data_IF_182474205365
#
_entry.id   IF_182474205365
#
_cell.length_a   1.000
_cell.length_b   1.000
_cell.length_c   1.000
_cell.angle_alpha   90.00
_cell.angle_beta   90.00
_cell.angle_gamma   90.00
#
_symmetry.space_group_name_H-M   'P 1'
#
loop_
_entity.id
_entity.type
_entity.pdbx_description
1 polymer ?
#
# COMPACT_ATOMS: atom_id res chain seq x y z
N UNK A 1 -15.38 16.69 24.42
CA UNK A 1 -14.44 16.31 23.80
C UNK A 1 -15.15 15.98 22.70
N UNK A 2 -15.66 16.69 21.64
CA UNK A 2 -15.95 16.11 20.38
C UNK A 2 -15.65 16.59 19.13
N UNK A 3 -14.77 15.61 18.40
CA UNK A 3 -13.82 15.74 17.32
C UNK A 3 -13.03 14.60 17.12
N UNK A 4 -13.37 13.13 16.67
CA UNK A 4 -12.75 12.37 17.10
C UNK A 4 -13.26 11.22 16.19
N UNK A 5 -13.80 11.26 15.19
CA UNK A 5 -14.16 10.40 13.92
C UNK A 5 -14.30 10.95 12.30
N UNK A 6 -15.23 11.98 12.12
CA UNK A 6 -14.79 12.66 11.45
C UNK A 6 -13.79 13.48 10.43
N UNK A 7 -12.75 14.00 11.67
CA UNK A 7 -11.50 14.19 11.51
C UNK A 7 -10.80 13.26 11.39
N UNK A 8 -11.00 11.98 11.28
CA UNK A 8 -9.86 10.61 11.17
C UNK A 8 -10.09 10.11 9.98
N UNK A 9 -11.28 10.51 9.37
CA UNK A 9 -11.94 9.56 8.17
C UNK A 9 -10.95 11.05 7.33
N UNK A 10 -11.60 12.32 7.17
CA UNK A 10 -10.93 13.16 6.30
C UNK A 10 -9.30 13.14 6.17
N UNK A 11 -8.97 12.91 7.26
CA UNK A 11 -7.31 12.37 7.50
C UNK A 11 -6.85 11.46 6.45
N UNK A 12 -7.69 10.13 6.34
CA UNK A 12 -7.31 9.04 5.86
C UNK A 12 -7.62 9.01 4.40
N UNK A 13 -8.44 9.91 3.91
CA UNK A 13 -8.93 10.31 2.71
C UNK A 13 -8.25 11.24 1.88
N UNK A 14 -7.58 12.25 2.65
CA UNK A 14 -6.42 13.04 2.41
C UNK A 14 -5.54 12.46 2.03
N UNK A 15 -4.90 11.40 3.20
CA UNK A 15 -3.63 10.40 3.18
C UNK A 15 -3.92 9.98 1.99
N UNK A 16 -4.91 9.06 1.86
CA UNK A 16 -4.94 8.05 0.14
C UNK A 16 -4.79 8.68 -0.86
N UNK A 17 -5.15 9.83 -1.44
CA UNK A 17 -5.51 10.91 -2.57
C UNK A 17 -4.02 10.94 -2.79
N UNK A 18 -2.96 11.38 -1.49
CA UNK A 18 -2.05 11.50 -2.12
C UNK A 18 -0.87 10.52 -2.84
N UNK A 19 -1.66 9.16 -2.33
CA UNK A 19 -0.74 7.96 -2.72
C UNK A 19 -1.68 7.39 -4.24
N UNK A 20 -2.63 7.42 -3.73
CA UNK A 20 -3.70 7.03 -4.99
C UNK A 20 -3.14 6.93 -6.86
N UNK A 21 -2.37 8.06 -7.08
CA UNK A 21 -2.01 8.23 -8.18
C UNK A 21 -1.06 6.73 -8.80
N UNK A 22 -0.10 6.62 -8.25
CA UNK A 22 1.03 5.96 -8.13
C UNK A 22 0.33 4.52 -8.14
N UNK A 23 -0.24 4.14 -6.98
CA UNK A 23 -1.32 3.01 -6.79
C UNK A 23 -2.16 2.60 -7.78
N UNK A 24 -2.93 3.88 -8.61
CA UNK A 24 -3.42 3.32 -9.16
C UNK A 24 -2.60 3.05 -10.85
N UNK A 25 -1.45 3.59 -11.00
CA UNK A 25 -0.66 3.64 -12.15
C UNK A 25 -0.04 1.96 -11.98
N UNK A 26 0.36 1.51 -11.00
CA UNK A 26 0.54 0.44 -10.29
C UNK A 26 0.05 -0.95 -10.72
N UNK A 27 -1.18 -0.72 -10.43
CA UNK A 27 -2.45 -1.79 -10.13
C UNK A 27 -2.63 -1.69 -11.70
N UNK A 28 -3.26 -0.98 -12.72
CA UNK A 28 -3.04 -0.89 -13.98
C UNK A 28 -2.05 -1.59 -14.79
N UNK A 29 -0.59 -1.33 -14.30
CA UNK A 29 0.50 -1.70 -15.18
C UNK A 29 0.67 -3.23 -14.97
N UNK A 30 0.76 -3.39 -13.54
CA UNK A 30 0.81 -4.88 -13.15
C UNK A 30 -0.36 -5.67 -13.15
N UNK A 31 -1.52 -5.23 -13.54
CA UNK A 31 -3.13 -6.05 -13.70
C UNK A 31 -3.77 -6.64 -12.46
N UNK A 32 -2.61 -5.64 -11.16
CA UNK A 32 -3.78 -5.62 -9.39
C UNK A 32 -4.98 -5.42 -9.15
N UNK A 33 -5.25 -6.11 -8.09
CA UNK A 33 -6.52 -5.24 -7.61
C UNK A 33 -6.33 -3.97 -6.56
N UNK A 34 -6.65 -2.44 -6.78
CA UNK A 34 -6.23 -1.85 -5.43
C UNK A 34 -7.48 -1.71 -4.60
N UNK A 35 -7.67 -2.23 -3.55
CA UNK A 35 -8.09 -1.80 -2.47
C UNK A 35 -7.81 -0.85 -1.88
N UNK A 36 -8.77 0.26 -1.07
CA UNK A 36 -8.57 1.64 -0.86
C UNK A 36 -8.67 2.05 0.54
N UNK A 37 -9.04 0.67 1.47
CA UNK A 37 -8.85 0.90 2.54
C UNK A 37 -8.85 -1.00 2.91
N UNK A 38 -8.23 -1.62 3.75
CA UNK A 38 -8.17 -2.92 4.25
C UNK A 38 -8.42 -2.49 5.47
N UNK A 39 -9.54 -3.13 5.93
CA UNK A 39 -10.00 -3.31 7.47
C UNK A 39 -10.32 -2.37 8.59
N UNK A 40 -10.83 -1.79 7.86
CA UNK A 40 -10.87 0.09 8.41
C UNK A 40 -9.71 0.61 9.01
N UNK A 41 -8.05 -0.37 8.86
CA UNK A 41 -7.02 0.67 8.23
C UNK A 41 -6.53 1.45 7.42
N UNK A 42 -5.92 2.28 7.64
CA UNK A 42 -5.49 3.35 6.81
C UNK A 42 -4.29 2.71 6.03
N UNK A 43 -4.58 1.42 5.03
CA UNK A 43 -3.78 0.52 4.68
C UNK A 43 -4.64 0.49 2.94
N UNK A 44 -3.48 0.64 2.02
CA UNK A 44 -4.24 0.98 0.72
C UNK A 44 -3.19 -0.71 -0.02
N UNK A 45 -3.66 -1.87 -0.38
CA UNK A 45 -3.55 -2.62 -0.87
C UNK A 45 -3.43 -3.21 -2.38
N UNK A 46 -2.46 -3.18 -2.91
CA UNK A 46 -2.10 -4.00 -4.53
C UNK A 46 -2.47 -5.21 -4.38
N UNK A 47 -3.59 -6.10 -4.54
CA UNK A 47 -3.60 -7.56 -4.54
C UNK A 47 -3.21 -8.66 -6.12
N UNK A 48 -2.56 -8.98 -5.84
CA UNK A 48 -2.63 -10.02 -7.44
C UNK A 48 -2.26 -11.32 -7.06
N UNK A 49 -3.39 -11.96 -6.42
CA UNK A 49 -4.36 -13.07 -6.75
C UNK A 49 -5.05 -13.65 -7.83
N UNK A 50 -4.29 -14.61 -8.15
CA UNK A 50 -4.77 -15.54 -8.94
C UNK A 50 -4.24 -15.09 -10.81
N UNK A 51 -2.92 -14.19 -10.62
CA UNK A 51 -2.59 -13.86 -12.01
C UNK A 51 -1.05 -14.30 -11.91
N UNK A 52 -0.38 -15.46 -11.93
CA UNK A 52 0.90 -15.78 -12.25
C UNK A 52 2.10 -15.48 -10.90
N UNK A 53 1.48 -14.29 -10.60
CA UNK A 53 2.44 -13.75 -9.42
C UNK A 53 2.09 -14.38 -8.06
N UNK A 54 1.16 -15.18 -7.79
CA UNK A 54 1.05 -15.73 -6.71
C UNK A 54 -0.21 -14.93 -6.04
N UNK A 55 -0.41 -15.57 -4.44
CA UNK A 55 -1.52 -15.01 -3.50
C UNK A 55 -0.15 -13.75 -2.82
N UNK A 56 -0.22 -13.27 -3.56
CA UNK A 56 0.98 -11.48 -3.50
C UNK A 56 -0.03 -10.72 -3.36
N UNK A 57 0.81 -9.55 -2.76
CA UNK A 57 0.26 -8.11 -2.29
C UNK A 57 1.10 -7.24 -2.32
N UNK A 58 1.22 -5.92 -2.42
CA UNK A 58 1.77 -4.73 -1.44
C UNK A 58 0.67 -3.79 -1.11
N UNK A 59 1.10 -3.86 0.26
CA UNK A 59 0.73 -3.02 0.93
C UNK A 59 1.11 -1.37 0.72
N UNK A 60 0.28 -0.09 1.73
CA UNK A 60 1.24 1.15 1.54
C UNK A 60 -0.09 1.47 2.92
N UNK A 61 1.10 1.52 3.95
CA UNK A 61 0.06 1.84 4.77
C UNK A 61 0.78 3.08 5.80
N UNK A 62 -0.37 3.93 6.72
CA UNK A 62 -0.27 5.56 6.73
C UNK A 62 -0.63 5.24 8.35
N UNK A 63 -0.07 5.96 9.35
CA UNK A 63 0.04 5.94 11.03
C UNK A 63 -0.48 7.50 11.74
N UNK A 64 -1.66 7.58 12.19
CA UNK A 64 -1.68 9.00 12.31
C UNK A 64 -1.00 9.62 13.15
N UNK A 65 -0.17 8.66 14.09
CA UNK A 65 1.15 9.63 14.89
C UNK A 65 2.00 10.13 14.18
N UNK A 66 2.50 9.55 12.97
CA UNK A 66 3.56 9.73 11.91
C UNK A 66 2.86 9.98 10.43
N UNK A 67 2.00 11.30 10.53
CA UNK A 67 0.90 11.30 9.29
C UNK A 67 2.43 11.82 8.29
N UNK A 68 3.45 12.43 8.06
CA UNK A 68 4.45 12.45 6.56
C UNK A 68 4.69 10.68 6.41
N UNK A 69 4.63 10.12 6.98
CA UNK A 69 5.79 8.46 6.33
C UNK A 69 4.24 7.76 6.14
N UNK A 70 4.83 7.03 5.31
CA UNK A 70 4.06 5.94 4.49
C UNK A 70 4.68 4.66 3.95
N UNK A 71 4.35 3.21 4.80
CA UNK A 71 5.14 2.27 5.01
C UNK A 71 5.07 1.32 3.67
N UNK A 72 5.82 0.68 3.17
CA UNK A 72 5.40 0.29 1.81
C UNK A 72 5.83 -1.10 2.14
N UNK A 73 4.82 -2.17 2.64
CA UNK A 73 5.32 -3.37 2.58
C UNK A 73 4.92 -4.27 1.56
N UNK A 74 5.93 -5.47 1.41
CA UNK A 74 5.28 -6.62 0.55
C UNK A 74 4.52 -7.83 1.87
N UNK A 75 3.55 -8.59 1.19
CA UNK A 75 3.18 -9.72 2.09
C UNK A 75 2.69 -10.78 0.44
N UNK A 76 3.05 -12.37 1.43
CA UNK A 76 2.94 -13.49 0.43
C UNK A 76 2.43 -14.73 1.41
N UNK A 77 1.90 -15.80 1.10
CA UNK A 77 1.86 -16.79 1.50
C UNK A 77 2.96 -17.97 1.13
N UNK A 78 3.57 -18.39 2.38
CA UNK A 78 4.31 -19.87 2.35
C UNK A 78 3.47 -20.94 3.01
N UNK A 79 2.68 -21.76 2.38
CA UNK A 79 2.40 -22.59 2.72
C UNK A 79 1.20 -22.21 3.64
N UNK A 80 1.22 -22.07 4.83
CA UNK A 80 -0.29 -21.93 5.68
C UNK A 80 0.67 -20.65 6.31
N UNK A 81 1.57 -19.80 6.15
CA UNK A 81 2.47 -18.92 6.83
C UNK A 81 2.12 -17.36 5.99
N UNK A 82 1.70 -16.80 6.65
CA UNK A 82 1.83 -15.08 6.07
C UNK A 82 3.21 -14.53 6.47
N UNK A 83 3.96 -14.41 5.27
CA UNK A 83 5.17 -13.40 5.24
C UNK A 83 4.99 -12.44 4.88
N UNK A 84 5.77 -11.12 5.37
CA UNK A 84 5.55 -9.87 5.49
C UNK A 84 7.03 -9.27 5.45
N UNK A 85 7.40 -8.29 4.66
CA UNK A 85 8.49 -7.24 4.62
C UNK A 85 8.38 -6.40 4.38
N UNK A 86 9.12 -5.11 4.77
CA UNK A 86 8.86 -3.78 4.44
C UNK A 86 10.15 -3.89 3.56
N UNK A 87 9.61 -2.86 2.45
CA UNK A 87 10.76 -2.54 1.34
C UNK A 87 11.30 -0.96 1.79
N UNK A 88 10.33 -0.07 2.56
CA UNK A 88 10.62 0.77 3.07
C UNK A 88 9.61 1.94 3.08
N UNK A 89 10.14 3.29 3.77
CA UNK A 89 9.33 4.22 3.49
C UNK A 89 8.94 5.27 2.35
N UNK A 90 7.97 5.74 2.47
CA UNK A 90 7.75 7.01 1.39
C UNK A 90 7.54 8.18 2.48
N UNK A 91 7.74 9.39 2.31
CA UNK A 91 7.64 10.74 2.96
C UNK A 91 7.08 11.50 2.16
N UNK A 92 5.98 12.50 2.28
CA UNK A 92 5.33 13.41 1.62
C UNK A 92 5.48 14.45 0.79
N UNK A 93 7.03 14.64 1.56
CA UNK A 93 8.10 16.02 0.61
C UNK A 93 8.68 15.14 -0.43
N UNK A 94 8.90 13.74 -0.78
CA UNK A 94 9.49 13.29 -1.70
C UNK A 94 8.60 13.14 -2.78
N UNK A 95 8.82 12.76 -4.26
CA UNK A 95 8.77 12.91 -5.32
C UNK A 95 7.33 12.12 -5.83
N UNK A 96 6.50 11.83 -5.65
CA UNK A 96 5.52 10.38 -6.79
C UNK A 96 5.95 9.64 -7.20
N UNK A 97 6.41 10.08 -8.15
CA UNK A 97 7.73 8.89 -8.91
C UNK A 97 9.04 7.65 -8.12
N UNK A 98 9.02 8.51 -6.56
CA UNK A 98 9.86 7.63 -5.91
C UNK A 98 8.80 6.83 -5.42
N UNK A 99 7.73 7.04 -4.95
CA UNK A 99 6.96 6.17 -4.88
C UNK A 99 6.21 5.47 -5.77
N UNK A 100 6.09 5.55 -6.94
CA UNK A 100 6.21 4.15 -7.92
C UNK A 100 7.09 3.74 -8.03
N UNK A 101 8.19 4.35 -8.33
CA UNK A 101 9.26 2.98 -8.22
C UNK A 101 9.81 2.07 -6.86
N UNK A 102 9.33 2.51 -5.77
CA UNK A 102 9.39 1.51 -4.64
C UNK A 102 7.87 0.36 -4.56
N UNK A 103 6.84 1.13 -5.31
CA UNK A 103 6.15 -0.02 -5.46
C UNK A 103 6.27 -1.05 -6.47
N UNK A 104 6.97 -0.52 -7.78
CA UNK A 104 7.78 -1.40 -8.49
C UNK A 104 8.81 -2.81 -7.86
N UNK A 105 9.25 -1.92 -7.05
CA UNK A 105 10.25 -2.74 -6.35
C UNK A 105 10.23 -3.91 -5.77
N UNK A 106 8.90 -3.11 -4.64
CA UNK A 106 7.74 -3.93 -3.47
C UNK A 106 7.19 -5.78 -4.59
N UNK A 107 6.22 -5.25 -5.49
CA UNK A 107 6.20 -6.22 -6.67
C UNK A 107 7.04 -7.39 -7.60
N UNK A 108 8.48 -6.49 -7.53
CA UNK A 108 9.68 -7.35 -7.81
C UNK A 108 10.40 -8.35 -7.01
N UNK A 109 9.85 -7.85 -5.54
CA UNK A 109 9.92 -8.75 -4.39
C UNK A 109 9.30 -10.14 -4.20
N UNK A 110 8.07 -9.74 -5.11
CA UNK A 110 7.21 -11.07 -4.72
C UNK A 110 7.65 -12.29 -5.36
N UNK A 111 6.89 -13.86 -4.76
CA UNK A 111 7.78 -14.79 -5.00
C UNK A 111 7.42 -14.87 -6.56
N UNK A 112 7.85 -15.48 -7.43
CA UNK A 112 6.93 -15.99 -8.40
C UNK A 112 6.67 -17.86 -8.38
N UNK A 113 4.85 -17.75 -9.17
CA UNK A 113 4.42 -18.55 -8.61
C UNK A 113 5.10 -20.16 -9.48
#
# INVERSE_FOLDING_TARGET
>A
MAGTSWDKLGQMDAAFELVAPPLRRVARSEGARLHEFFRDDPVWRLDFGGKGRGDGAVDVSWEEDRPEEYAVSVLWWEGERLQRQEVGSFTRDRSLDDLEAMLREAVNRLPAS
#
